data_IF_803909249152
#
_entry.id   IF_803909249152
#
_cell.length_a   1.000
_cell.length_b   1.000
_cell.length_c   1.000
_cell.angle_alpha   90.00
_cell.angle_beta   90.00
_cell.angle_gamma   90.00
#
_symmetry.space_group_name_H-M   'P 1'
#
loop_
_entity.id
_entity.type
_entity.pdbx_description
1 polymer ?
#
# COMPACT_ATOMS: atom_id res chain seq x y z
N UNK A 1 -26.10 -26.38 0.24
CA UNK A 1 -24.54 -26.00 0.05
C UNK A 1 -24.68 -24.59 0.94
N UNK A 2 -23.74 -24.27 1.24
CA UNK A 2 -23.27 -22.66 2.18
C UNK A 2 -23.23 -21.97 0.60
N UNK A 3 -24.06 -20.93 0.52
CA UNK A 3 -24.07 -19.51 0.03
C UNK A 3 -22.87 -18.95 0.29
N UNK A 4 -21.66 -18.58 -1.23
CA UNK A 4 -20.71 -17.75 -0.92
C UNK A 4 -21.06 -16.52 -0.34
N UNK A 5 -20.30 -16.23 0.55
CA UNK A 5 -20.24 -14.68 1.20
C UNK A 5 -20.44 -13.63 0.49
N UNK A 6 -21.26 -12.85 0.57
CA UNK A 6 -21.00 -11.41 0.04
C UNK A 6 -20.08 -10.78 -0.04
N UNK A 7 -19.62 -9.71 -0.99
CA UNK A 7 -18.69 -9.34 -0.98
C UNK A 7 -18.15 -8.19 0.41
N UNK A 8 -19.33 -7.73 0.73
CA UNK A 8 -19.84 -6.79 1.71
C UNK A 8 -19.28 -7.27 3.07
N UNK A 9 -20.20 -8.46 3.27
CA UNK A 9 -20.26 -9.49 4.67
C UNK A 9 -18.73 -9.65 4.99
N UNK A 10 -17.53 -10.10 3.59
CA UNK A 10 -16.14 -10.59 3.67
C UNK A 10 -15.67 -8.92 3.88
N UNK A 11 -15.55 -8.49 3.31
CA UNK A 11 -15.02 -6.58 3.66
C UNK A 11 -15.03 -6.33 5.17
N UNK A 12 -16.47 -6.27 5.75
CA UNK A 12 -16.39 -5.99 7.18
C UNK A 12 -15.88 -6.93 8.18
N UNK A 13 -15.62 -8.09 8.05
CA UNK A 13 -14.23 -9.08 8.74
C UNK A 13 -13.22 -8.18 8.55
N UNK A 14 -12.94 -7.72 7.38
CA UNK A 14 -11.28 -6.38 7.88
C UNK A 14 -11.58 -5.15 8.72
N UNK A 15 -12.43 -4.60 8.97
CA UNK A 15 -12.94 -3.42 9.42
C UNK A 15 -12.05 -3.34 11.09
N UNK A 16 -11.79 -3.98 11.74
CA UNK A 16 -11.43 -4.48 12.92
C UNK A 16 -9.97 -3.85 12.91
N UNK A 17 -9.32 -4.35 11.86
CA UNK A 17 -7.78 -3.42 11.80
C UNK A 17 -7.69 -2.45 10.61
N UNK A 18 -8.49 -2.70 9.24
CA UNK A 18 -8.22 -1.40 8.26
C UNK A 18 -9.08 -0.22 8.48
N UNK A 19 -10.05 -0.69 9.69
CA UNK A 19 -11.29 0.98 9.56
C UNK A 19 -12.47 0.24 8.96
N UNK A 20 -13.60 0.94 8.95
CA UNK A 20 -14.94 0.96 8.27
C UNK A 20 -14.50 0.69 6.84
N UNK A 21 -15.44 0.34 5.82
CA UNK A 21 -14.56 0.24 5.02
C UNK A 21 -13.22 0.42 4.43
N UNK A 22 -12.39 0.24 5.09
CA UNK A 22 -11.33 0.02 4.49
C UNK A 22 -10.30 1.34 4.55
N UNK A 23 -11.15 2.33 5.50
CA UNK A 23 -10.25 3.49 5.75
C UNK A 23 -10.09 3.22 7.41
N UNK A 24 -8.52 3.56 7.48
CA UNK A 24 -7.87 3.11 8.56
C UNK A 24 -7.73 4.33 8.99
N UNK A 25 -7.83 4.25 10.80
CA UNK A 25 -8.07 4.91 11.55
C UNK A 25 -6.18 5.18 12.15
N UNK A 26 -5.63 4.53 11.49
CA UNK A 26 -3.91 4.18 11.67
C UNK A 26 -3.42 3.90 13.75
N UNK A 27 -1.96 4.42 13.85
CA UNK A 27 -1.43 5.20 13.41
C UNK A 27 -0.43 4.06 12.21
N UNK A 28 -0.41 2.62 11.79
CA UNK A 28 0.19 2.13 10.94
C UNK A 28 -0.24 0.98 9.91
N UNK A 29 -2.10 0.69 9.99
CA UNK A 29 -2.48 -0.32 9.28
C UNK A 29 -2.51 0.31 8.31
N UNK A 30 -2.72 -0.26 6.91
CA UNK A 30 -2.90 0.70 5.84
C UNK A 30 -4.38 0.58 5.52
N UNK A 31 -4.59 1.54 4.87
CA UNK A 31 -6.15 1.70 4.39
C UNK A 31 -6.04 1.44 3.09
N UNK A 32 -6.80 0.29 2.80
CA UNK A 32 -7.49 -0.41 1.69
C UNK A 32 -8.43 0.55 0.81
N UNK A 33 -9.06 1.30 1.19
CA UNK A 33 -10.29 1.93 0.37
C UNK A 33 -9.88 2.60 -0.78
N UNK A 34 -10.36 2.31 -1.91
CA UNK A 34 -9.80 2.67 -3.68
C UNK A 34 -8.73 1.98 -4.29
N UNK A 35 -7.99 1.25 -3.68
CA UNK A 35 -6.72 -0.09 -3.91
C UNK A 35 -7.34 -0.69 -5.03
N UNK A 36 -6.81 -0.54 -6.75
CA UNK A 36 -7.33 -1.07 -7.47
C UNK A 36 -7.63 -2.80 -7.27
N UNK A 37 -8.20 -3.42 -8.05
CA UNK A 37 -9.12 -4.75 -7.80
C UNK A 37 -7.90 -5.88 -7.83
N UNK A 38 -7.07 -4.86 -9.03
CA UNK A 38 -5.62 -5.97 -9.64
C UNK A 38 -4.53 -6.30 -8.14
N UNK A 39 -4.19 -4.86 -7.77
CA UNK A 39 -3.65 -4.63 -6.10
C UNK A 39 -3.62 -5.50 -4.96
N UNK A 40 -5.02 -5.76 -5.08
CA UNK A 40 -5.80 -6.52 -3.48
C UNK A 40 -5.56 -7.75 -3.89
N UNK A 41 -5.77 -8.28 -5.30
CA UNK A 41 -5.44 -9.43 -5.33
C UNK A 41 -4.32 -10.13 -5.41
N UNK A 42 -3.61 -9.22 -6.04
CA UNK A 42 -1.99 -9.70 -6.11
C UNK A 42 -1.44 -9.35 -4.67
N UNK A 43 -1.24 -8.09 -3.52
CA UNK A 43 -0.89 -8.55 -2.50
C UNK A 43 -1.59 -9.94 -2.00
N UNK A 44 -2.81 -9.91 -1.75
CA UNK A 44 -3.30 -11.63 -1.25
C UNK A 44 -3.08 -12.47 -1.67
N UNK A 45 -2.73 -12.41 -2.40
CA UNK A 45 -1.73 -13.88 -3.14
C UNK A 45 -0.16 -13.87 -2.73
N UNK A 46 0.36 -12.79 -3.03
CA UNK A 46 1.40 -12.98 -1.97
C UNK A 46 1.81 -13.02 -1.06
N UNK A 47 1.10 -12.91 -0.03
CA UNK A 47 0.70 -12.97 1.54
C UNK A 47 0.61 -14.44 1.78
N UNK A 48 -0.71 -14.85 0.87
CA UNK A 48 -0.62 -16.30 1.06
C UNK A 48 0.56 -17.30 0.56
N UNK A 49 1.36 -17.03 -0.77
CA UNK A 49 2.20 -17.61 -0.76
C UNK A 49 3.71 -17.35 0.18
N UNK A 50 3.76 -16.16 0.90
CA UNK A 50 4.55 -15.75 1.78
C UNK A 50 5.73 -14.78 0.73
N UNK A 51 5.54 -14.72 -0.43
CA UNK A 51 6.48 -13.47 -1.44
C UNK A 51 6.41 -12.37 -0.46
N UNK A 52 5.59 -11.64 0.08
CA UNK A 52 5.49 -10.79 0.91
C UNK A 52 5.38 -10.65 2.71
N UNK A 53 6.10 -10.38 2.64
CA UNK A 53 6.88 -9.80 3.97
C UNK A 53 5.22 -9.80 4.78
N UNK A 54 4.74 -10.28 6.17
CA UNK A 54 3.59 -9.66 6.91
C UNK A 54 3.90 -10.38 8.57
N UNK A 55 3.43 -9.72 9.48
CA UNK A 55 3.32 -9.99 10.66
C UNK A 55 2.10 -10.90 10.93
N UNK A 56 0.73 -10.79 9.68
CA UNK A 56 -0.46 -11.44 10.32
C UNK A 56 -1.14 -12.22 8.99
N UNK A 57 -1.00 -11.05 7.71
CA UNK A 57 -1.96 -11.22 6.75
C UNK A 57 -1.48 -12.36 6.28
N UNK A 58 -0.31 -13.12 6.05
CA UNK A 58 -0.01 -14.13 5.27
C UNK A 58 -1.00 -15.34 6.07
N UNK A 59 -1.20 -14.85 7.79
CA UNK A 59 -2.19 -15.98 8.02
C UNK A 59 -3.34 -15.82 7.72
N UNK A 60 -4.11 -14.33 7.44
CA UNK A 60 -5.09 -14.02 7.02
C UNK A 60 -5.73 -14.49 5.33
N UNK A 61 -4.88 -13.97 4.83
CA UNK A 61 -4.81 -14.71 3.43
C UNK A 61 -5.12 -16.01 3.30
N UNK A 62 -4.07 -17.33 3.65
CA UNK A 62 -4.49 -18.58 3.37
C UNK A 62 -6.18 -18.84 3.75
N UNK A 63 -6.44 -18.32 4.49
CA UNK A 63 -7.73 -18.42 4.82
C UNK A 63 -9.19 -18.23 3.44
N UNK A 64 -8.76 -17.18 2.86
CA UNK A 64 -9.47 -16.92 1.57
C UNK A 64 -9.27 -17.87 0.21
N UNK A 65 -10.50 -18.05 -0.20
CA UNK A 65 -10.56 -18.46 -1.77
C UNK A 65 -10.44 -17.80 -2.82
N UNK A 66 -9.94 -17.83 -3.89
CA UNK A 66 -9.33 -17.05 -4.89
C UNK A 66 -11.08 -15.90 -4.84
N UNK A 67 -12.06 -17.14 -5.37
CA UNK A 67 -13.75 -15.80 -5.14
C UNK A 67 -13.39 -15.14 -4.45
N UNK A 68 -13.29 -15.28 -3.02
CA UNK A 68 -13.62 -14.74 -2.16
C UNK A 68 -12.58 -13.34 -1.88
N UNK A 69 -11.53 -13.67 -2.16
CA UNK A 69 -10.41 -12.46 -2.96
C UNK A 69 -10.82 -11.46 -3.88
N UNK A 70 -11.38 -11.69 -4.63
CA UNK A 70 -11.79 -11.53 -6.03
C UNK A 70 -13.24 -10.65 -5.63
N UNK A 71 -14.04 -10.77 -4.97
CA UNK A 71 -14.69 -10.04 -4.27
C UNK A 71 -14.80 -8.76 -3.09
N UNK A 72 -13.53 -8.94 -2.11
CA UNK A 72 -12.84 -8.28 -1.53
C UNK A 72 -12.27 -7.49 -1.69
N UNK A 73 -11.35 -7.97 -2.93
CA UNK A 73 -11.00 -6.60 -4.13
C UNK A 73 -12.08 -5.85 -4.91
N UNK A 74 -12.80 -6.56 -5.34
CA UNK A 74 -14.34 -5.49 -6.16
C UNK A 74 -15.31 -4.85 -4.81
N UNK A 75 -14.93 -4.91 -3.80
CA UNK A 75 -15.53 -4.36 -2.36
C UNK A 75 -14.83 -2.92 -1.93
N UNK A 76 -13.45 -3.23 -1.86
CA UNK A 76 -12.64 -2.39 -1.66
C UNK A 76 -12.34 -1.40 -2.71
N UNK A 77 -11.95 -1.64 -3.83
CA UNK A 77 -12.04 -0.40 -4.99
C UNK A 77 -12.96 0.45 -5.35
N UNK A 78 -14.40 0.10 -4.57
CA UNK A 78 -15.53 0.93 -4.85
C UNK A 78 -15.68 2.11 -3.80
N UNK A 79 -14.60 1.54 -2.42
CA UNK A 79 -14.69 2.42 -1.30
C UNK A 79 -13.92 3.78 -1.69
N UNK A 80 -14.26 4.99 -0.54
CA UNK A 80 -13.70 6.09 -1.24
C UNK A 80 -12.78 6.37 -0.57
N UNK A 81 -10.94 6.40 -1.03
CA UNK A 81 -10.34 6.96 -0.12
C UNK A 81 -10.37 7.41 0.88
N UNK A 82 -10.09 7.96 2.13
CA UNK A 82 -9.73 8.70 2.67
C UNK A 82 -7.95 8.76 2.94
N UNK A 83 -7.45 9.77 2.87
CA UNK A 83 -6.31 10.21 3.00
C UNK A 83 -6.26 10.63 4.55
N UNK A 84 -4.72 9.86 5.18
CA UNK A 84 -4.51 9.84 6.99
C UNK A 84 -4.47 11.43 7.35
N UNK A 85 -5.87 12.10 7.17
CA UNK A 85 -5.47 13.28 7.44
C UNK A 85 -4.57 13.84 8.88
N UNK A 86 -4.54 12.77 9.84
CA UNK A 86 -3.91 12.90 11.30
C UNK A 86 -2.13 12.71 11.31
N UNK A 87 -1.77 12.28 9.95
CA UNK A 87 -0.35 12.05 10.81
C UNK A 87 0.55 13.78 10.04
N UNK A 88 1.68 13.67 11.08
CA UNK A 88 2.35 14.77 10.89
C UNK A 88 3.17 14.79 9.68
N UNK A 89 3.86 15.48 9.01
CA UNK A 89 4.91 15.77 7.70
C UNK A 89 5.59 16.57 7.69
N UNK A 90 6.70 17.15 8.05
CA UNK A 90 7.86 18.07 7.26
C UNK A 90 8.11 18.45 5.80
N UNK A 91 7.41 20.20 5.54
CA UNK A 91 7.23 20.32 4.04
C UNK A 91 8.67 20.51 3.49
N UNK A 92 9.77 20.62 4.09
CA UNK A 92 10.69 20.99 3.46
C UNK A 92 11.59 19.65 2.90
N UNK A 93 10.87 18.49 3.89
CA UNK A 93 11.13 17.04 3.38
C UNK A 93 10.45 16.64 1.84
N UNK A 94 8.86 16.91 2.20
CA UNK A 94 7.73 16.89 1.23
C UNK A 94 8.35 17.32 -0.14
N UNK A 95 8.81 18.37 -0.07
CA UNK A 95 9.31 19.53 -1.44
C UNK A 95 10.45 18.40 -1.86
N UNK A 96 11.62 17.69 -1.56
CA UNK A 96 12.44 17.22 -1.64
C UNK A 96 12.15 15.87 -2.21
N UNK A 97 11.16 15.17 -1.43
CA UNK A 97 9.95 14.00 -1.99
C UNK A 97 9.99 13.91 -3.27
N UNK A 98 8.90 15.15 -3.39
CA UNK A 98 8.61 15.20 -4.79
C UNK A 98 8.90 15.06 -5.76
N UNK A 99 10.52 16.18 -5.72
CA UNK A 99 11.49 15.45 -6.79
C UNK A 99 12.42 13.99 -6.78
N UNK A 100 12.41 13.53 -5.48
CA UNK A 100 13.17 12.14 -5.88
C UNK A 100 11.52 11.21 -6.37
N UNK A 101 10.29 11.38 -6.47
CA UNK A 101 9.51 10.56 -6.65
C UNK A 101 9.23 10.79 -8.15
N UNK A 102 9.46 12.00 -8.57
CA UNK A 102 9.49 12.27 -10.48
C UNK A 102 10.45 11.42 -10.66
N UNK A 103 11.71 11.83 -10.05
CA UNK A 103 12.89 10.70 -10.93
C UNK A 103 13.14 9.64 -10.62
N UNK A 104 12.37 8.74 -9.94
CA UNK A 104 12.75 7.39 -9.59
C UNK A 104 11.00 6.55 -9.69
N UNK A 105 10.37 7.41 -9.14
CA UNK A 105 8.78 6.76 -8.88
C UNK A 105 7.41 7.05 -9.86
N UNK A 106 7.70 8.09 -10.40
CA UNK A 106 6.52 8.40 -11.18
C UNK A 106 6.11 7.77 -12.54
N UNK A 107 6.97 7.67 -12.71
CA UNK A 107 7.12 5.82 -14.52
C UNK A 107 6.25 5.15 -13.74
N UNK A 108 5.85 4.50 -12.68
CA UNK A 108 4.81 3.28 -12.37
C UNK A 108 3.94 3.83 -10.77
N UNK A 109 4.12 4.65 -10.58
CA UNK A 109 3.36 5.64 -9.69
C UNK A 109 2.90 6.89 -9.94
N UNK A 110 2.26 7.29 -11.07
CA UNK A 110 1.40 8.39 -11.29
C UNK A 110 0.82 9.60 -10.38
N UNK A 111 1.08 10.67 -10.87
CA UNK A 111 -0.02 11.45 -10.01
C UNK A 111 0.54 11.84 -8.96
N UNK A 112 2.05 11.09 -7.99
CA UNK A 112 2.31 11.42 -6.50
C UNK A 112 2.15 10.09 -5.89
N UNK A 113 1.86 9.14 -6.74
CA UNK A 113 1.16 7.46 -6.20
C UNK A 113 -0.60 7.65 -5.55
N UNK A 114 -1.17 8.59 -6.39
CA UNK A 114 -2.37 8.56 -6.18
C UNK A 114 -3.41 8.03 -7.22
N UNK A 115 -2.88 7.82 -8.17
CA UNK A 115 -3.33 6.62 -9.39
C UNK A 115 -3.94 5.67 -8.66
N UNK A 116 -5.14 5.20 -8.71
CA UNK A 116 -5.62 3.84 -8.35
C UNK A 116 -5.97 3.00 -9.72
N UNK A 117 -5.37 3.42 -10.99
CA UNK A 117 -4.73 2.53 -11.97
C UNK A 117 -4.11 2.42 -12.22
N UNK A 118 -2.29 2.70 -11.40
CA UNK A 118 -1.45 2.12 -11.31
C UNK A 118 -0.85 0.70 -11.24
N UNK A 119 -1.64 -0.05 -10.45
CA UNK A 119 -1.31 -1.56 -9.84
C UNK A 119 -0.50 -1.16 -9.21
N UNK A 120 0.01 -0.17 -8.44
CA UNK A 120 1.02 -0.22 -7.60
C UNK A 120 0.59 0.19 -6.19
N UNK A 121 -0.51 0.48 -6.09
CA UNK A 121 -1.12 0.51 -4.45
C UNK A 121 -1.13 2.11 -4.29
N UNK A 122 -1.82 2.43 -3.42
CA UNK A 122 -2.18 3.93 -2.99
C UNK A 122 -1.11 4.20 -1.78
N UNK A 123 -0.07 5.30 -2.19
CA UNK A 123 0.91 5.97 -1.92
C UNK A 123 0.45 7.30 -1.08
N UNK A 124 0.23 7.88 -2.23
CA UNK A 124 -0.37 9.14 -1.51
C UNK A 124 -1.49 8.98 -0.50
N UNK A 125 -1.28 9.90 0.65
CA UNK A 125 -2.32 9.85 1.38
C UNK A 125 -1.94 8.48 2.81
N UNK A 126 -1.59 7.40 2.54
CA UNK A 126 -1.30 6.33 2.84
C UNK A 126 -0.56 7.15 4.51
N UNK A 127 -0.65 5.79 5.85
CA UNK A 127 0.11 5.70 7.14
C UNK A 127 1.32 5.62 6.50
N UNK A 128 2.09 6.67 7.07
CA UNK A 128 3.67 6.89 7.15
C UNK A 128 3.85 5.64 7.72
N UNK A 129 3.79 5.66 8.90
CA UNK A 129 4.81 3.66 9.44
C UNK A 129 4.21 2.59 8.46
N UNK A 130 3.62 2.52 7.75
CA UNK A 130 3.30 1.59 6.81
C UNK A 130 3.65 1.47 5.72
N UNK A 131 3.89 2.72 4.95
CA UNK A 131 4.94 2.87 3.76
C UNK A 131 6.57 2.79 4.47
N UNK A 132 7.20 3.08 5.07
CA UNK A 132 8.15 2.65 5.85
C UNK A 132 8.58 1.42 6.23
N UNK A 133 7.73 0.59 6.75
CA UNK A 133 7.60 -0.63 6.97
C UNK A 133 7.48 -1.37 5.15
N UNK A 134 6.75 -1.14 4.81
CA UNK A 134 6.87 -1.95 3.36
C UNK A 134 8.07 -1.79 2.45
N UNK A 135 8.74 0.05 2.63
CA UNK A 135 9.78 -0.22 1.66
C UNK A 135 11.03 -0.69 2.70
N UNK A 136 11.04 -1.04 3.62
CA UNK A 136 12.26 -1.18 4.43
C UNK A 136 12.21 -2.97 4.18
N UNK A 137 10.98 -3.81 4.12
CA UNK A 137 11.13 -5.33 3.85
C UNK A 137 11.55 -5.23 2.04
N UNK A 138 11.23 -4.76 1.37
CA UNK A 138 11.19 -4.56 0.14
C UNK A 138 12.57 -4.61 -0.21
N UNK A 139 13.13 -3.52 0.87
CA UNK A 139 14.91 -3.28 0.27
C UNK A 139 15.72 -4.69 1.09
N UNK A 140 15.30 -4.80 2.33
CA UNK A 140 15.85 -6.22 2.69
C UNK A 140 15.57 -7.48 2.44
N UNK A 141 14.51 -7.52 1.21
CA UNK A 141 14.68 -8.48 0.03
C UNK A 141 13.62 -9.49 0.47
N UNK A 142 12.96 -9.27 2.15
CA UNK A 142 12.04 -10.22 2.86
C UNK A 142 10.75 -10.00 2.08
N UNK A 143 10.22 -9.00 0.75
CA UNK A 143 9.45 -9.10 -0.16
C UNK A 143 9.43 -9.08 -1.28
N UNK A 144 8.75 -9.72 -2.44
CA UNK A 144 8.26 -9.60 -3.43
C UNK A 144 9.10 -7.84 -4.13
N UNK A 145 9.58 -7.61 -5.23
CA UNK A 145 9.84 -6.43 -5.58
C UNK A 145 10.15 -6.48 -7.33
N UNK A 146 8.66 -5.98 -8.17
CA UNK A 146 9.29 -6.04 -9.53
C UNK A 146 10.04 -5.52 -10.16
N UNK A 147 11.31 -6.29 -10.91
CA UNK A 147 13.11 -6.31 -11.27
C UNK A 147 13.57 -4.50 -11.73
N UNK A 148 12.12 -4.02 -11.92
CA UNK A 148 12.10 -2.51 -12.24
C UNK A 148 12.09 -1.78 -11.23
N UNK A 149 11.48 -1.48 -10.34
CA UNK A 149 11.50 -1.26 -9.17
C UNK A 149 12.50 -1.27 -8.31
N UNK A 150 12.49 -2.56 -8.03
CA UNK A 150 14.08 -2.66 -7.11
C UNK A 150 15.04 -1.91 -7.99
N UNK A 151 15.05 -2.40 -9.07
CA UNK A 151 16.36 -1.16 -9.61
C UNK A 151 16.25 -0.22 -9.68
N UNK A 152 15.39 0.97 -9.74
CA UNK A 152 15.28 1.88 -8.90
C UNK A 152 15.11 2.95 -7.68
N UNK A 153 14.63 1.55 -6.82
CA UNK A 153 14.97 1.89 -5.25
C UNK A 153 15.94 2.12 -4.91
N UNK A 154 16.82 0.98 -5.50
CA UNK A 154 18.32 0.79 -4.87
C UNK A 154 19.25 1.79 -5.51
N UNK A 155 18.70 2.32 -6.68
CA UNK A 155 19.51 3.64 -7.76
C UNK A 155 19.46 5.01 -6.35
N UNK A 156 18.08 5.01 -6.50
CA UNK A 156 17.90 6.40 -5.37
C UNK A 156 18.73 6.29 -3.81
N UNK A 157 18.21 4.97 -3.22
CA UNK A 157 18.92 4.53 -2.04
C UNK A 157 20.61 4.77 -1.88
N UNK A 158 21.16 4.32 -3.03
CA UNK A 158 22.27 4.34 -3.19
C UNK A 158 23.25 6.00 -3.49
N UNK A 159 22.00 6.86 -3.63
CA UNK A 159 22.54 8.18 -3.66
C UNK A 159 21.84 8.75 -2.84
N UNK A 160 20.79 8.90 -2.13
CA UNK A 160 20.43 9.48 -0.93
C UNK A 160 20.39 8.86 0.26
N UNK A 161 20.72 7.62 0.69
CA UNK A 161 20.86 6.65 1.80
C UNK A 161 19.72 7.04 1.73
N UNK A 162 19.21 6.55 3.40
CA UNK A 162 17.82 6.65 4.56
C UNK A 162 17.22 7.59 3.99
N UNK A 163 17.85 8.98 4.40
CA UNK A 163 16.96 10.44 4.36
C UNK A 163 16.00 10.38 3.03
N UNK A 164 16.83 9.55 1.73
CA UNK A 164 15.72 9.75 0.47
C UNK A 164 14.49 9.30 0.79
N UNK A 165 14.37 7.80 1.62
CA UNK A 165 13.48 7.40 2.01
C UNK A 165 12.18 7.88 2.68
N UNK A 166 12.91 8.94 3.51
CA UNK A 166 12.63 9.92 4.73
C UNK A 166 11.54 10.86 3.51
N UNK A 167 12.46 11.40 3.00
CA UNK A 167 11.27 12.61 2.04
C UNK A 167 10.71 11.80 1.35
N UNK A 168 10.45 10.95 0.67
CA UNK A 168 9.63 10.19 -0.34
C UNK A 168 8.25 9.98 0.80
N UNK A 169 8.24 9.61 1.89
CA UNK A 169 7.41 9.48 2.74
C UNK A 169 7.18 10.40 3.26
N UNK A 170 7.73 11.96 3.85
CA UNK A 170 6.70 13.05 3.76
C UNK A 170 6.38 13.89 2.44
N UNK A 171 7.13 13.50 1.31
CA UNK A 171 5.89 14.25 0.28
C UNK A 171 4.47 13.17 0.25
N UNK A 172 4.68 11.83 0.85
CA UNK A 172 2.83 10.75 0.29
C UNK A 172 2.19 11.83 1.36
N UNK A 173 3.27 11.51 2.30
CA UNK A 173 2.22 12.17 3.87
C UNK A 173 1.44 14.33 3.48
N UNK A 174 2.21 14.46 2.47
CA UNK A 174 1.54 16.24 2.24
C UNK A 174 0.52 15.67 1.38
N UNK A 175 0.39 14.83 0.56
CA UNK A 175 -0.62 14.12 -0.09
C UNK A 175 -2.02 13.85 0.62
N UNK A 176 -3.24 14.66 0.72
CA UNK A 176 -4.13 14.68 1.93
C UNK A 176 -5.45 14.79 0.96
#
# INVERSE_FOLDING_TARGET
>A
MAETPSAAMLGYTCAGCHGTNGNSNGPAMPSLAGASKDYIIEVMEYYATGERASTIMGRIAKGYTKDEVAALAEFFSKQKFVPAKDQKFDAKLAKKGAKLHDKYCEKCHAEGGTSSEDDAGILAGQWTPYLKYTLADMMSGKSHVPKKMKKKLKKMHKKTGDAGIEQLINFYASKK
#
